data_IF_147218924368
#
_entry.id   IF_147218924368
#
_cell.length_a   1.000
_cell.length_b   1.000
_cell.length_c   1.000
_cell.angle_alpha   90.00
_cell.angle_beta   90.00
_cell.angle_gamma   90.00
#
_symmetry.space_group_name_H-M   'P 1'
#
loop_
_entity.id
_entity.type
_entity.pdbx_description
1 polymer ?
#
# COMPACT_ATOMS: atom_id res chain seq x y z
N UNK A 1 8.57 -15.87 -6.64
CA UNK A 1 9.14 -15.38 -5.83
C UNK A 1 9.46 -16.41 -4.80
N UNK A 2 11.07 -15.99 -4.47
CA UNK A 2 10.99 -17.59 -2.95
C UNK A 2 10.36 -16.52 -1.99
N UNK A 3 10.08 -17.73 -0.72
CA UNK A 3 9.72 -17.06 1.10
C UNK A 3 10.79 -16.34 1.17
N UNK A 4 12.08 -16.62 1.39
CA UNK A 4 12.90 -15.55 1.39
C UNK A 4 13.45 -14.66 0.80
N UNK A 5 13.06 -14.12 -0.44
CA UNK A 5 12.88 -12.49 -1.09
C UNK A 5 11.73 -12.56 -0.58
N UNK A 6 10.75 -12.62 -0.16
CA UNK A 6 9.62 -12.19 0.10
C UNK A 6 9.52 -11.69 1.63
N UNK A 7 10.73 -12.35 2.27
CA UNK A 7 11.05 -11.77 3.69
C UNK A 7 11.97 -10.66 3.66
N UNK A 8 12.78 -10.71 2.62
CA UNK A 8 14.04 -9.33 2.14
C UNK A 8 13.19 -8.54 1.64
N UNK A 9 12.35 -8.12 1.16
CA UNK A 9 11.27 -7.25 0.77
C UNK A 9 10.80 -6.65 1.78
N UNK A 10 10.07 -7.61 2.67
CA UNK A 10 9.29 -7.31 3.90
C UNK A 10 9.76 -6.21 4.64
N UNK A 11 11.02 -7.07 5.22
CA UNK A 11 11.91 -5.75 5.61
C UNK A 11 12.66 -4.53 5.21
N UNK A 12 12.38 -4.61 3.76
CA UNK A 12 13.42 -3.18 3.31
C UNK A 12 11.76 -2.22 2.94
N UNK A 13 10.70 -2.75 3.11
CA UNK A 13 9.44 -2.28 3.36
C UNK A 13 9.19 -1.15 4.53
N UNK A 14 9.23 -2.50 5.81
CA UNK A 14 9.90 -1.43 6.92
C UNK A 14 10.40 -0.80 7.49
N UNK A 15 11.82 -1.36 6.81
CA UNK A 15 13.03 -0.30 7.21
C UNK A 15 12.41 1.12 6.32
N UNK A 16 11.78 1.57 5.24
CA UNK A 16 11.75 2.47 4.19
C UNK A 16 10.60 3.14 5.70
N UNK A 17 9.63 2.82 6.24
CA UNK A 17 8.52 2.76 6.79
C UNK A 17 9.31 3.52 8.10
N UNK A 18 10.13 2.94 8.81
CA UNK A 18 10.79 3.66 9.97
C UNK A 18 11.56 4.37 9.77
N UNK A 19 11.96 5.29 8.89
CA UNK A 19 12.57 5.90 8.37
C UNK A 19 12.07 6.86 7.92
N UNK A 20 10.84 7.35 7.85
CA UNK A 20 9.81 8.23 7.78
C UNK A 20 8.66 8.26 6.46
N UNK A 21 9.13 7.25 5.16
CA UNK A 21 8.56 7.55 4.07
C UNK A 21 7.32 6.83 4.63
N UNK A 22 6.38 7.12 3.47
CA UNK A 22 4.81 6.82 4.26
C UNK A 22 4.61 5.33 3.61
N UNK A 23 3.59 4.81 3.66
CA UNK A 23 2.98 3.41 3.50
C UNK A 23 3.16 3.41 2.20
N UNK A 24 3.05 4.18 0.78
CA UNK A 24 2.83 4.22 0.01
C UNK A 24 4.42 3.91 -1.01
N UNK A 25 4.91 4.98 -0.14
CA UNK A 25 6.28 5.17 -0.40
C UNK A 25 7.01 3.68 -0.31
N UNK A 26 6.79 3.16 0.49
CA UNK A 26 7.86 2.14 1.55
C UNK A 26 7.83 0.74 0.81
N UNK A 27 6.01 0.70 0.53
CA UNK A 27 5.82 -0.51 -0.32
C UNK A 27 6.44 -0.16 -1.93
N UNK A 28 6.23 0.97 -2.36
CA UNK A 28 6.70 1.03 -4.12
C UNK A 28 8.80 0.48 -3.99
N UNK A 29 9.12 1.47 -2.93
CA UNK A 29 10.27 1.14 -3.01
C UNK A 29 11.26 0.08 -2.47
N UNK A 30 10.55 -0.78 -1.70
CA UNK A 30 10.58 -1.74 -1.73
C UNK A 30 10.71 -2.78 -2.79
N UNK A 31 10.59 -2.82 -3.86
CA UNK A 31 10.23 -3.11 -5.19
C UNK A 31 10.53 -2.64 -6.43
N UNK A 32 10.90 -1.35 -6.11
CA UNK A 32 11.42 -0.50 -7.33
C UNK A 32 12.61 -1.16 -7.89
N UNK A 33 13.51 -1.92 -7.60
CA UNK A 33 14.90 -2.53 -8.17
C UNK A 33 14.16 -3.78 -9.11
N UNK A 34 13.21 -4.18 -8.87
CA UNK A 34 12.79 -5.24 -10.09
C UNK A 34 12.28 -4.67 -11.09
N UNK A 35 11.99 -3.76 -11.17
CA UNK A 35 11.21 -2.81 -12.41
C UNK A 35 12.50 -1.99 -12.89
N UNK A 36 13.57 -1.98 -12.04
CA UNK A 36 14.81 -0.95 -12.73
C UNK A 36 14.41 0.73 -12.13
N UNK A 37 13.48 0.94 -11.17
CA UNK A 37 12.90 2.47 -11.14
C UNK A 37 13.95 2.67 -10.02
N UNK A 38 14.34 3.93 -10.27
CA UNK A 38 15.09 5.05 -9.44
C UNK A 38 14.53 5.01 -8.18
N UNK A 39 15.34 4.91 -7.28
CA UNK A 39 14.44 5.25 -5.57
C UNK A 39 13.76 6.72 -5.72
N UNK A 40 14.56 7.81 -5.95
CA UNK A 40 14.05 9.11 -5.91
C UNK A 40 12.60 9.15 -6.82
N UNK A 41 12.75 8.66 -8.20
CA UNK A 41 11.35 8.51 -8.97
C UNK A 41 10.52 7.78 -8.08
N UNK A 42 11.04 6.55 -7.44
CA UNK A 42 9.64 5.68 -7.12
C UNK A 42 9.09 6.38 -5.28
N UNK A 43 10.26 7.57 -5.00
CA UNK A 43 9.39 8.27 -3.37
C UNK A 43 8.53 9.15 -4.19
N UNK A 44 9.02 9.71 -5.24
CA UNK A 44 7.98 11.06 -5.56
C UNK A 44 6.47 10.26 -6.50
N UNK A 45 6.76 9.35 -7.17
CA UNK A 45 5.41 9.13 -7.53
C UNK A 45 4.61 8.55 -6.97
N UNK A 46 4.51 7.67 -5.47
CA UNK A 46 3.95 6.76 -4.67
C UNK A 46 3.82 8.22 -3.55
N UNK A 47 4.42 9.22 -3.40
CA UNK A 47 4.56 9.98 -2.37
C UNK A 47 2.92 10.65 -1.96
N UNK A 48 2.53 10.86 -3.02
CA UNK A 48 1.10 11.19 -2.62
C UNK A 48 -0.25 10.33 -2.12
N UNK A 49 0.46 8.95 -2.23
CA UNK A 49 -0.95 8.52 -1.97
C UNK A 49 -1.00 7.81 -0.28
N UNK A 50 0.56 8.61 -0.03
CA UNK A 50 0.36 8.38 1.42
C UNK A 50 -1.41 8.87 2.17
N UNK A 51 -1.19 7.98 3.64
CA UNK A 51 -2.47 8.48 4.85
C UNK A 51 -3.65 8.27 3.81
N UNK A 52 -3.83 7.50 2.58
CA UNK A 52 -5.34 7.22 2.24
C UNK A 52 -5.29 8.43 1.03
N UNK A 53 -4.38 8.43 0.62
CA UNK A 53 -4.19 9.78 -0.99
C UNK A 53 -4.33 10.86 -0.40
N UNK A 54 -3.08 11.47 0.38
CA UNK A 54 -2.72 13.15 0.43
C UNK A 54 -3.27 13.35 1.97
N UNK A 55 -3.48 11.88 2.31
CA UNK A 55 -4.28 11.80 4.10
C UNK A 55 -5.24 12.38 3.94
N UNK A 56 -6.13 12.59 2.89
CA UNK A 56 -8.19 12.25 2.70
C UNK A 56 -8.22 11.13 3.21
N UNK A 57 -8.01 10.29 4.09
CA UNK A 57 -8.41 8.52 4.53
C UNK A 57 -9.10 8.45 3.50
N UNK A 58 -9.26 7.88 2.09
CA UNK A 58 -9.35 7.15 1.18
C UNK A 58 -8.94 6.05 1.02
N UNK A 59 -8.18 5.65 -0.11
CA UNK A 59 -7.52 3.84 -0.43
C UNK A 59 -6.77 4.20 0.39
N UNK A 60 -6.13 3.06 1.24
CA UNK A 60 -4.93 2.69 2.16
C UNK A 60 -3.29 2.97 1.37
N UNK A 61 -2.73 3.25 1.39
CA UNK A 61 -1.55 4.01 0.83
C UNK A 61 -0.89 3.07 0.82
N UNK A 62 -0.81 1.39 1.64
CA UNK A 62 0.00 0.40 1.14
C UNK A 62 -0.86 -0.35 0.02
N UNK A 63 -1.94 0.01 0.25
CA UNK A 63 -2.89 -0.81 -0.68
C UNK A 63 -2.80 -0.17 -2.28
N UNK A 64 -2.65 1.29 -2.41
CA UNK A 64 -2.07 2.07 -3.64
C UNK A 64 -0.84 1.36 -4.08
N UNK A 65 0.56 1.37 -3.27
CA UNK A 65 1.50 1.02 -3.58
C UNK A 65 1.38 -0.27 -4.42
N UNK A 66 0.88 -1.59 -4.09
CA UNK A 66 0.98 -3.09 -4.89
C UNK A 66 0.31 -2.65 -6.16
N UNK A 67 -0.81 -1.66 -5.93
CA UNK A 67 -2.03 -1.05 -7.21
C UNK A 67 -0.93 -0.71 -8.41
N UNK A 68 0.10 0.29 -7.97
CA UNK A 68 1.23 1.14 -8.95
C UNK A 68 2.15 -0.12 -9.26
N UNK A 69 2.17 -0.71 -8.46
CA UNK A 69 3.14 -2.17 -9.09
C UNK A 69 2.24 -3.37 -10.01
N UNK A 70 1.26 -3.46 -9.98
CA UNK A 70 0.47 -3.92 -10.79
C UNK A 70 0.27 -3.76 -12.06
N UNK A 71 0.74 -2.48 -12.25
CA UNK A 71 0.48 -1.52 -13.54
C UNK A 71 1.65 -2.21 -13.99
N UNK A 72 2.75 -1.98 -13.71
CA UNK A 72 4.26 -2.53 -14.07
C UNK A 72 4.53 -3.79 -14.30
N UNK A 73 3.82 -4.61 -13.90
CA UNK A 73 3.50 -6.31 -14.54
C UNK A 73 2.98 -6.62 -15.60
N UNK A 74 2.24 -5.74 -15.71
CA UNK A 74 1.25 -6.18 -17.10
C UNK A 74 1.94 -5.24 -18.43
N UNK A 75 2.27 -6.63 -19.39
CA UNK A 75 2.84 -6.50 -20.45
C UNK A 75 2.49 -5.73 -22.01
N UNK A 76 2.47 -4.68 -21.91
CA UNK A 76 2.45 -4.62 -23.91
C UNK A 76 2.23 -2.80 -23.94
N UNK A 77 1.50 -2.34 -25.01
CA UNK A 77 1.38 -1.07 -24.92
C UNK A 77 0.27 -0.50 -24.85
N UNK A 78 0.25 0.72 -24.08
CA UNK A 78 -1.49 1.60 -23.88
C UNK A 78 -1.48 2.31 -25.26
N UNK A 79 -2.51 2.75 -25.76
CA UNK A 79 -3.93 2.46 -25.50
C UNK A 79 -4.41 0.99 -26.25
N UNK A 80 -4.27 0.20 -25.28
CA UNK A 80 -4.89 -0.70 -25.13
C UNK A 80 -6.00 -1.78 -24.61
N UNK A 81 -7.61 -2.44 -24.37
CA UNK A 81 -9.03 -2.21 -24.06
C UNK A 81 -8.35 -3.49 -23.09
N UNK A 82 -7.47 -4.25 -24.31
CA UNK A 82 -6.99 -6.17 -23.31
C UNK A 82 -6.60 -5.71 -22.17
N UNK A 83 -5.72 -5.01 -22.41
CA UNK A 83 -4.33 -4.86 -21.27
C UNK A 83 -5.18 -3.94 -20.62
N UNK A 84 -6.02 -3.28 -20.34
CA UNK A 84 -6.35 -2.46 -19.56
C UNK A 84 -7.60 -3.69 -18.85
N UNK A 85 -7.83 -4.02 -19.16
CA UNK A 85 -8.78 -5.71 -18.60
C UNK A 85 -7.98 -6.07 -17.92
N UNK A 86 -7.13 -6.44 -18.50
CA UNK A 86 -6.40 -7.65 -17.33
C UNK A 86 -5.52 -6.51 -16.23
N UNK A 87 -5.12 -5.22 -16.46
CA UNK A 87 -4.73 -5.16 -15.43
C UNK A 87 -5.71 -4.32 -14.32
N UNK A 88 -6.58 -3.94 -14.60
CA UNK A 88 -8.05 -3.82 -13.92
C UNK A 88 -8.16 -5.58 -12.79
N UNK A 89 -8.07 -6.63 -13.40
CA UNK A 89 -8.70 -7.46 -13.05
C UNK A 89 -6.97 -7.99 -11.89
N UNK A 90 -5.94 -8.00 -11.88
CA UNK A 90 -5.08 -7.96 -11.06
C UNK A 90 -5.44 -6.86 -10.04
N UNK A 91 -5.56 -5.63 -10.09
CA UNK A 91 -5.45 -4.48 -8.94
C UNK A 91 -6.69 -5.02 -8.35
N UNK A 92 -7.71 -5.44 -8.63
CA UNK A 92 -9.15 -6.40 -7.90
C UNK A 92 -8.77 -7.56 -7.43
N UNK A 93 -7.87 -8.16 -7.69
CA UNK A 93 -7.46 -9.48 -7.19
C UNK A 93 -6.79 -9.26 -5.82
N UNK A 94 -5.45 -8.24 -5.91
CA UNK A 94 -4.81 -7.78 -5.11
C UNK A 94 -5.62 -6.78 -4.15
N UNK A 95 -6.53 -6.11 -4.67
CA UNK A 95 -7.49 -5.44 -3.27
C UNK A 95 -8.51 -6.53 -2.40
N UNK A 96 -8.92 -7.63 -2.88
CA UNK A 96 -9.56 -8.63 -2.36
C UNK A 96 -8.49 -9.48 -1.51
N UNK A 97 -7.60 -9.63 -2.30
CA UNK A 97 -6.35 -10.51 -1.41
C UNK A 97 -5.87 -9.70 -0.02
N UNK A 98 -5.74 -8.52 -0.08
CA UNK A 98 -5.93 -7.14 1.33
C UNK A 98 -6.64 -7.11 1.64
N UNK A 99 -7.67 -7.36 1.47
CA UNK A 99 -8.86 -7.10 2.44
C UNK A 99 -9.24 -7.66 2.81
N UNK A 100 -9.55 -9.19 2.26
CA UNK A 100 -9.46 -10.76 3.47
C UNK A 100 -8.14 -10.65 4.53
N UNK A 101 -7.17 -10.26 4.39
CA UNK A 101 -5.90 -10.10 5.71
C UNK A 101 -6.00 -9.08 6.36
N UNK A 102 -6.88 -7.59 6.07
CA UNK A 102 -6.94 -6.37 6.66
C UNK A 102 -8.12 -6.05 7.43
N UNK A 103 -9.22 -6.24 6.98
CA UNK A 103 -10.84 -5.96 6.82
C UNK A 103 -11.02 -5.12 5.81
N UNK A 104 -10.28 -3.93 5.33
CA UNK A 104 -10.54 -3.32 4.49
C UNK A 104 -9.56 -2.86 3.45
N UNK A 105 -9.36 -2.13 2.51
CA UNK A 105 -8.53 -1.23 1.42
C UNK A 105 -8.91 0.19 2.07
N UNK A 106 -9.57 0.41 2.80
CA UNK A 106 -10.15 2.04 3.09
C UNK A 106 -9.36 2.30 4.37
N UNK A 107 -7.99 3.61 4.19
CA UNK A 107 -7.33 4.28 5.24
C UNK A 107 -8.60 4.24 6.95
N UNK A 108 -9.32 4.77 6.86
CA UNK A 108 -10.46 5.51 7.66
C UNK A 108 -10.51 4.62 8.74
N UNK A 109 -11.00 3.08 7.61
CA UNK A 109 -11.54 1.95 8.41
C UNK A 109 -10.61 1.64 8.86
N UNK A 110 -9.50 1.49 8.30
CA UNK A 110 -7.72 0.44 9.00
C UNK A 110 -7.47 1.04 10.05
N UNK A 111 -7.81 2.95 10.55
CA UNK A 111 -7.15 2.70 11.25
C UNK A 111 -8.41 3.06 12.39
N UNK A 112 -9.64 3.13 12.05
CA UNK A 112 -10.60 2.98 13.38
C UNK A 112 -11.20 4.36 13.18
N UNK A 113 -11.20 4.64 12.48
CA UNK A 113 -11.49 6.75 12.60
C UNK A 113 -12.79 7.31 12.33
N UNK A 114 -13.63 6.57 11.53
CA UNK A 114 -15.38 5.93 11.28
C UNK A 114 -15.89 5.16 12.05
N UNK A 115 -15.33 4.63 13.04
CA UNK A 115 -16.11 3.71 14.09
C UNK A 115 -17.22 4.43 14.86
N UNK A 116 -18.59 4.04 14.75
CA UNK A 116 -19.43 4.42 15.65
C UNK A 116 -19.47 4.53 17.33
N UNK A 117 -19.55 5.56 17.72
CA UNK A 117 -19.31 5.99 19.43
C UNK A 117 -20.52 5.24 20.20
N UNK A 118 -20.46 5.05 21.39
CA UNK A 118 -21.97 4.46 22.14
C UNK A 118 -22.97 5.27 22.15
N UNK A 119 -22.83 6.66 21.84
CA UNK A 119 -23.75 7.41 21.96
C UNK A 119 -24.89 7.12 20.32
N UNK A 120 -24.16 6.36 19.26
CA UNK A 120 -24.79 6.23 18.42
C UNK A 120 -24.18 7.08 16.90
N UNK A 121 -23.39 8.34 17.37
CA UNK A 121 -22.16 9.06 16.42
C UNK A 121 -21.71 8.10 15.61
N UNK A 122 -21.46 8.81 14.62
CA UNK A 122 -19.64 8.53 13.42
C UNK A 122 -19.03 9.90 13.84
N UNK A 123 -17.64 9.75 14.24
CA UNK A 123 -16.82 10.94 14.47
C UNK A 123 -16.52 11.38 12.49
N UNK A 124 -16.70 13.35 13.00
CA UNK A 124 -15.97 13.70 12.08
C UNK A 124 -14.43 13.42 11.77
N UNK A 125 -14.47 13.10 10.73
CA UNK A 125 -12.68 12.75 10.19
C UNK A 125 -12.10 14.48 9.73
N UNK A 126 -11.54 15.16 10.41
CA UNK A 126 -10.60 16.28 9.93
C UNK A 126 -9.60 15.77 9.16
N UNK A 127 -10.00 16.62 8.36
CA UNK A 127 -8.65 16.27 7.10
C UNK A 127 -7.26 17.09 7.16
N UNK A 128 -6.52 16.75 7.24
CA UNK A 128 -5.26 17.66 7.52
C UNK A 128 -4.09 17.50 6.74
N UNK A 129 -3.68 18.20 6.29
CA UNK A 129 -2.36 17.80 5.47
C UNK A 129 -1.27 17.88 6.20
N UNK A 130 -0.88 18.07 7.16
CA UNK A 130 0.76 17.88 7.98
C UNK A 130 0.41 16.23 8.49
N UNK A 131 1.38 15.73 7.94
CA UNK A 131 2.14 14.14 8.63
C UNK A 131 2.36 14.45 10.14
N UNK A 132 1.52 13.60 11.39
CA UNK A 132 2.15 12.85 12.40
C UNK A 132 3.60 12.90 12.51
N UNK A 133 3.68 13.45 14.06
CA UNK A 133 5.73 13.07 14.02
C UNK A 133 5.63 11.53 14.08
N UNK A 134 6.74 10.71 13.73
CA UNK A 134 6.80 9.45 13.57
C UNK A 134 7.92 9.25 15.12
N UNK A 135 7.06 8.97 16.03
CA UNK A 135 7.38 8.75 17.40
C UNK A 135 6.70 7.12 17.59
N UNK A 136 7.90 6.63 18.64
CA UNK A 136 7.44 4.91 19.55
C UNK A 136 6.01 4.99 19.40
N UNK A 137 5.42 5.87 20.29
CA UNK A 137 3.96 6.01 20.63
C UNK A 137 3.23 6.15 18.70
N UNK A 138 3.30 6.56 17.79
CA UNK A 138 2.69 6.27 16.50
C UNK A 138 2.84 5.62 16.12
N UNK A 139 4.07 4.76 16.26
CA UNK A 139 4.19 3.06 15.94
C UNK A 139 3.70 2.01 16.47
N UNK A 140 3.47 2.49 17.71
CA UNK A 140 2.28 1.28 18.79
C UNK A 140 1.10 1.61 18.42
N UNK A 141 0.79 2.50 17.78
CA UNK A 141 -0.53 3.11 17.99
C UNK A 141 -1.29 2.59 16.74
N UNK A 142 -0.66 3.17 15.60
CA UNK A 142 -0.95 2.80 14.12
C UNK A 142 -0.93 1.56 13.70
N UNK A 143 -1.77 0.90 13.12
CA UNK A 143 -1.26 0.04 12.13
C UNK A 143 -0.62 -0.34 10.68
N UNK A 144 -0.44 0.78 10.67
CA UNK A 144 0.22 1.07 9.06
C UNK A 144 1.38 0.08 9.00
N UNK A 145 2.70 -0.38 9.57
CA UNK A 145 3.59 -1.47 9.72
C UNK A 145 2.93 -2.51 8.75
N UNK A 146 1.65 -3.06 9.78
CA UNK A 146 1.25 -4.15 9.68
C UNK A 146 0.64 -4.07 8.21
N UNK A 147 -0.11 -2.68 7.72
CA UNK A 147 -0.65 -2.74 6.21
C UNK A 147 0.56 -2.71 5.55
N UNK A 148 1.92 -2.32 5.56
CA UNK A 148 3.17 -2.34 5.00
C UNK A 148 3.15 -3.41 4.61
N UNK A 149 3.71 -4.16 5.39
CA UNK A 149 4.07 -5.90 5.57
C UNK A 149 2.97 -6.88 4.43
N UNK A 150 1.59 -6.56 5.45
CA UNK A 150 0.49 -7.13 4.06
C UNK A 150 0.86 -7.22 3.03
N UNK A 151 0.83 -5.51 2.83
CA UNK A 151 0.95 -5.64 1.16
C UNK A 151 1.66 -5.93 0.59
N UNK A 152 3.36 -5.95 1.00
CA UNK A 152 3.71 -6.54 0.14
C UNK A 152 3.93 -8.13 0.43
N UNK A 153 3.06 -8.83 1.05
CA UNK A 153 3.01 -10.27 1.29
C UNK A 153 2.19 -10.60 0.42
N UNK A 154 1.21 -9.87 0.02
CA UNK A 154 0.21 -10.02 -0.82
C UNK A 154 0.24 -9.90 -2.61
N UNK A 155 1.64 -8.98 -2.55
CA UNK A 155 2.20 -8.71 -4.19
C UNK A 155 3.08 -9.74 -4.22
N UNK A 156 3.78 -10.13 -3.01
CA UNK A 156 5.11 -11.29 -3.47
C UNK A 156 3.99 -12.49 -3.74
N UNK A 157 3.00 -12.90 -3.14
CA UNK A 157 2.18 -13.72 -3.33
C UNK A 157 1.55 -14.10 -4.93
N UNK A 158 1.30 -13.11 -5.24
CA UNK A 158 0.80 -12.88 -6.67
C UNK A 158 1.51 -13.25 -7.61
N UNK A 159 3.50 -12.57 -7.38
CA UNK A 159 4.24 -12.56 -8.05
C UNK A 159 4.39 -14.42 -8.62
N UNK A 160 4.72 -14.93 -7.08
CA UNK A 160 4.80 -16.22 -7.17
C UNK A 160 3.56 -17.26 -8.00
N UNK A 161 2.78 -17.18 -7.80
CA UNK A 161 1.53 -17.70 -7.88
C UNK A 161 1.22 -17.87 -9.75
N UNK A 162 1.47 -16.51 -10.19
CA UNK A 162 1.50 -16.24 -11.52
C UNK A 162 2.90 -16.60 -12.43
N UNK A 163 3.65 -17.00 -11.57
CA UNK A 163 5.49 -17.36 -11.91
C UNK A 163 6.44 -16.28 -12.72
N UNK A 164 6.15 -15.43 -12.09
CA UNK A 164 6.83 -13.94 -12.03
C UNK A 164 7.84 -13.67 -11.71
#
# INVERSE_FOLDING_TARGET
MSPQETEDRVEKAIGYFKQGYNCAQSVVLAVADRYGMDESFAAHISGSFGGGIGRMRETCGSACGIFMLAGLEVKGDYPDQELKKRNYEVVQRLAEDFRAQTGSIICKELLGLNQKRADGTIPEIKIVATPEARTDEYYRKRPCVRMVETAIRVYCNYLEEEGL
#
